data_IF_122044422172
#
_entry.id   IF_122044422172
#
_cell.length_a   1.000
_cell.length_b   1.000
_cell.length_c   1.000
_cell.angle_alpha   90.00
_cell.angle_beta   90.00
_cell.angle_gamma   90.00
#
_symmetry.space_group_name_H-M   'P 1'
#
loop_
_entity.id
_entity.type
_entity.pdbx_description
1 polymer ?
#
# COMPACT_ATOMS: atom_id res chain seq x y z
N UNK A 1 2.80 -24.44 31.42
CA UNK A 1 3.13 -24.05 30.50
C UNK A 1 3.55 -22.99 29.75
N UNK A 2 4.99 -22.61 28.90
CA UNK A 2 4.98 -21.40 28.15
C UNK A 2 5.02 -21.71 27.10
N UNK A 3 4.09 -21.10 26.14
CA UNK A 3 3.48 -21.23 24.96
C UNK A 3 4.25 -20.06 24.41
N UNK A 4 5.82 -20.56 23.84
CA UNK A 4 6.78 -19.76 22.71
C UNK A 4 5.88 -19.74 21.31
N UNK A 5 5.49 -18.59 21.30
CA UNK A 5 4.86 -18.16 20.01
C UNK A 5 5.74 -17.91 19.00
N UNK A 6 5.89 -18.57 18.00
CA UNK A 6 6.82 -18.38 17.13
C UNK A 6 6.55 -17.41 15.71
N UNK A 7 6.42 -16.27 16.00
CA UNK A 7 5.90 -15.62 15.07
C UNK A 7 7.27 -16.09 13.89
N UNK A 8 6.30 -16.50 12.56
CA UNK A 8 6.67 -16.58 11.81
C UNK A 8 7.18 -15.39 10.57
N UNK A 9 7.89 -14.62 10.58
CA UNK A 9 8.02 -13.69 9.75
C UNK A 9 7.57 -13.86 8.72
N UNK A 10 6.43 -13.25 8.19
CA UNK A 10 5.85 -13.50 7.23
C UNK A 10 6.57 -12.90 5.60
N UNK A 11 6.99 -13.37 5.00
CA UNK A 11 7.74 -13.28 3.60
C UNK A 11 7.28 -11.90 3.00
N UNK A 12 8.32 -11.16 2.60
CA UNK A 12 7.47 -9.88 2.32
C UNK A 12 6.95 -10.03 0.35
N UNK A 13 5.67 -9.70 0.28
CA UNK A 13 5.26 -9.70 -0.60
C UNK A 13 5.35 -8.92 -1.84
N UNK A 14 4.94 -9.55 -3.28
CA UNK A 14 5.38 -8.82 -3.81
C UNK A 14 4.03 -7.79 -4.61
N UNK A 15 3.61 -6.40 -4.73
CA UNK A 15 2.72 -6.26 -5.41
C UNK A 15 2.44 -6.21 -7.18
N UNK A 16 1.33 -6.33 -7.31
CA UNK A 16 0.46 -6.81 -8.44
C UNK A 16 -1.02 -6.26 -8.53
N UNK A 17 -1.43 -5.55 -9.91
CA UNK A 17 -2.27 -4.47 -10.11
C UNK A 17 -3.64 -5.18 -10.01
N UNK A 18 -4.45 -4.43 -8.44
CA UNK A 18 -5.63 -5.06 -7.90
C UNK A 18 -5.74 -5.93 -6.76
N UNK A 19 -4.29 -5.97 -6.22
CA UNK A 19 -3.86 -7.09 -4.63
C UNK A 19 -5.05 -6.52 -4.01
N UNK A 20 -5.45 -7.42 -3.48
CA UNK A 20 -6.29 -6.72 -2.03
C UNK A 20 -5.36 -7.55 -0.87
N UNK A 21 -4.97 -6.67 0.39
CA UNK A 21 -4.63 -6.94 1.16
C UNK A 21 -5.29 -6.46 2.81
N UNK A 22 -5.76 -7.77 3.28
CA UNK A 22 -6.53 -7.75 4.35
C UNK A 22 -5.55 -8.28 5.73
N UNK A 23 -4.53 -8.00 5.85
CA UNK A 23 -3.76 -8.54 6.99
C UNK A 23 -2.67 -7.50 6.99
N UNK A 24 -1.73 -7.25 7.79
CA UNK A 24 -0.61 -6.40 7.86
C UNK A 24 0.45 -7.27 7.05
N UNK A 25 1.50 -7.07 6.18
CA UNK A 25 2.18 -7.31 5.47
C UNK A 25 3.26 -6.08 5.36
N UNK A 26 4.46 -7.03 4.88
CA UNK A 26 5.43 -5.96 4.33
C UNK A 26 5.77 -6.64 2.84
N UNK A 27 6.00 -5.33 2.75
CA UNK A 27 6.47 -5.46 0.54
C UNK A 27 8.11 -5.05 0.47
N UNK A 28 7.87 -6.21 -0.80
CA UNK A 28 9.21 -6.14 -1.10
C UNK A 28 10.09 -4.90 -1.54
N UNK A 29 10.89 -4.23 -1.01
CA UNK A 29 11.52 -2.95 -1.63
C UNK A 29 12.60 -3.30 -2.86
N UNK A 30 11.56 -2.73 -3.98
CA UNK A 30 11.39 -2.13 -5.47
C UNK A 30 10.90 -1.12 -6.00
N UNK A 31 10.80 -1.05 -7.11
CA UNK A 31 9.96 -0.16 -7.70
C UNK A 31 9.14 -1.10 -8.67
N UNK A 32 7.74 -0.82 -8.23
CA UNK A 32 6.75 -1.59 -9.14
C UNK A 32 5.81 -0.89 -9.82
N UNK A 33 5.87 -0.63 -11.49
CA UNK A 33 5.84 0.19 -12.14
C UNK A 33 4.05 -0.70 -12.45
N UNK A 34 3.35 0.19 -12.04
CA UNK A 34 1.80 -0.36 -12.05
C UNK A 34 0.61 0.77 -12.36
N UNK A 35 -0.14 0.08 -13.03
CA UNK A 35 -1.42 0.85 -13.40
C UNK A 35 -2.43 -0.02 -13.51
N UNK A 36 -3.82 0.84 -14.04
CA UNK A 36 -4.98 0.48 -13.46
C UNK A 36 -5.48 0.42 -12.72
N UNK A 37 -5.82 -0.85 -12.18
CA UNK A 37 -6.36 -1.27 -10.57
C UNK A 37 -5.23 -0.95 -9.41
N UNK A 38 -5.79 -0.15 -8.71
CA UNK A 38 -4.96 -0.07 -7.42
C UNK A 38 -4.95 -1.13 -6.65
N UNK A 39 -3.72 -1.08 -5.60
CA UNK A 39 -3.90 -2.01 -4.90
C UNK A 39 -4.76 -1.15 -3.15
N UNK A 40 -5.49 -2.67 -2.74
CA UNK A 40 -6.69 -2.24 -1.89
C UNK A 40 -6.52 -2.59 -0.55
N UNK A 41 -6.31 -1.46 0.39
CA UNK A 41 -6.50 -2.44 1.96
C UNK A 41 -7.66 -2.43 2.27
N UNK A 42 -7.83 -3.25 3.02
CA UNK A 42 -9.05 -3.35 3.60
C UNK A 42 -9.17 -4.16 4.82
N UNK A 43 -9.87 -4.03 6.02
CA UNK A 43 -10.10 -4.30 7.65
C UNK A 43 -9.43 -3.37 8.33
N UNK A 44 -9.25 -4.01 9.33
CA UNK A 44 -8.90 -3.25 10.56
C UNK A 44 -7.16 -3.55 11.39
N UNK A 45 -6.53 -2.74 12.01
CA UNK A 45 -5.55 -3.00 12.34
C UNK A 45 -4.13 -3.95 11.48
N UNK A 46 -4.60 -2.80 10.25
CA UNK A 46 -3.49 -3.15 9.46
C UNK A 46 -2.46 -2.13 9.67
N UNK A 47 -1.05 -2.95 9.32
CA UNK A 47 -0.05 -2.59 9.02
C UNK A 47 0.52 -2.94 7.56
N UNK A 48 0.81 -2.06 6.39
CA UNK A 48 1.31 -2.25 5.40
C UNK A 48 2.89 -1.59 5.36
N UNK A 49 4.01 -2.09 5.67
CA UNK A 49 5.42 -1.72 5.06
C UNK A 49 5.61 -1.79 4.17
N UNK A 50 6.08 -0.52 3.29
CA UNK A 50 6.60 -0.74 1.96
C UNK A 50 8.22 -1.02 1.97
N UNK A 51 8.63 -0.66 2.85
CA UNK A 51 10.30 -1.09 2.87
C UNK A 51 10.72 0.07 2.25
N UNK A 52 10.46 1.09 1.48
CA UNK A 52 11.34 1.79 0.81
C UNK A 52 10.58 1.66 -0.65
N UNK A 53 9.47 1.10 -1.07
CA UNK A 53 9.42 0.08 -2.00
C UNK A 53 9.21 1.75 -2.92
N UNK A 54 8.73 1.70 -4.20
CA UNK A 54 8.29 2.74 -4.87
C UNK A 54 7.34 2.63 -5.71
N UNK A 55 6.49 2.78 -5.83
CA UNK A 55 5.24 2.50 -6.72
C UNK A 55 4.99 4.02 -7.76
N UNK A 56 5.40 3.54 -8.74
CA UNK A 56 5.75 4.44 -10.46
C UNK A 56 4.30 4.23 -11.12
N UNK A 57 3.53 5.17 -11.70
CA UNK A 57 2.44 5.08 -12.15
C UNK A 57 3.08 5.59 -13.66
N UNK A 58 1.82 6.39 -14.07
CA UNK A 58 2.15 7.04 -15.80
C UNK A 58 3.92 7.57 -15.80
N UNK A 59 4.06 7.84 -16.92
CA UNK A 59 5.28 8.62 -17.17
C UNK A 59 5.90 9.56 -16.09
N UNK A 60 6.75 9.64 -15.62
CA UNK A 60 7.29 10.99 -15.42
C UNK A 60 6.98 12.48 -15.81
N UNK A 61 7.09 12.40 -17.52
CA UNK A 61 6.61 13.57 -17.88
C UNK A 61 5.40 14.08 -18.35
N UNK A 62 4.48 13.05 -18.33
CA UNK A 62 2.98 13.27 -17.94
C UNK A 62 2.66 14.20 -17.18
N UNK A 63 1.72 15.36 -17.66
CA UNK A 63 1.31 15.97 -17.03
C UNK A 63 0.09 15.82 -15.75
N UNK A 64 0.23 16.34 -14.55
CA UNK A 64 -0.04 15.77 -13.40
C UNK A 64 -1.95 15.53 -13.91
N UNK A 65 -2.07 16.61 -14.42
CA UNK A 65 -3.41 16.85 -14.81
C UNK A 65 -3.81 15.79 -15.82
N UNK A 66 -3.16 15.24 -16.10
CA UNK A 66 -3.98 13.86 -16.93
C UNK A 66 -3.95 12.80 -16.63
N UNK A 67 -2.96 12.69 -15.37
CA UNK A 67 -3.02 11.42 -14.68
C UNK A 67 -4.38 11.13 -14.43
N UNK A 68 -4.63 9.42 -14.29
CA UNK A 68 -5.78 8.97 -14.09
C UNK A 68 -6.03 7.84 -12.71
N UNK A 69 -4.86 6.95 -12.88
CA UNK A 69 -4.96 5.99 -11.78
C UNK A 69 -4.47 6.47 -10.51
N UNK A 70 -4.41 5.66 -9.48
CA UNK A 70 -4.44 5.95 -7.59
C UNK A 70 -3.68 4.43 -7.54
N UNK A 71 -2.78 4.98 -6.92
CA UNK A 71 -1.86 3.82 -6.50
C UNK A 71 -2.52 2.45 -5.11
N UNK A 72 -3.08 3.58 -3.99
CA UNK A 72 -3.68 2.90 -3.34
C UNK A 72 -4.84 3.58 -2.58
N UNK A 73 -5.88 2.44 -2.56
CA UNK A 73 -7.02 2.41 -1.89
C UNK A 73 -7.21 1.71 -0.76
N UNK A 74 -7.65 2.61 0.41
CA UNK A 74 -8.38 2.08 1.91
C UNK A 74 -9.61 1.92 1.62
N UNK A 75 -9.91 1.11 1.82
CA UNK A 75 -11.65 0.91 0.90
C UNK A 75 -12.63 -0.09 3.10
N UNK A 76 -12.78 1.62 3.52
CA UNK A 76 -13.28 1.17 4.79
C UNK A 76 -12.02 0.64 5.88
N UNK A 77 -12.04 0.41 7.18
CA UNK A 77 -11.89 -0.36 8.39
C UNK A 77 -10.80 1.03 9.06
N UNK A 78 -10.55 0.33 10.09
CA UNK A 78 -10.59 0.87 11.35
C UNK A 78 -8.03 0.89 11.59
N UNK A 79 -7.55 1.63 12.28
CA UNK A 79 -6.19 1.68 13.23
C UNK A 79 -5.50 1.17 11.40
N UNK A 80 -5.26 1.83 10.53
CA UNK A 80 -4.80 1.31 8.74
C UNK A 80 -2.94 2.37 9.10
N UNK A 81 -2.46 1.87 8.76
CA UNK A 81 -0.73 2.32 8.85
C UNK A 81 -0.22 1.64 7.49
N UNK A 82 0.22 3.06 7.02
CA UNK A 82 0.65 2.86 5.83
C UNK A 82 2.56 3.23 5.81
N UNK A 83 3.72 2.93 6.32
CA UNK A 83 5.04 3.08 6.09
C UNK A 83 5.75 2.51 4.89
N UNK A 84 6.53 3.83 5.23
CA UNK A 84 7.39 4.11 4.06
C UNK A 84 7.48 3.64 2.57
N UNK A 85 6.49 3.94 2.15
CA UNK A 85 5.86 4.40 0.75
C UNK A 85 6.56 5.45 -0.30
N UNK A 86 7.03 5.17 -1.33
CA UNK A 86 7.57 6.30 -2.10
C UNK A 86 6.52 6.02 -3.54
N UNK A 87 5.65 6.98 -3.64
CA UNK A 87 4.47 7.24 -4.44
C UNK A 87 4.59 8.11 -5.40
N UNK A 88 4.46 7.95 -7.21
CA UNK A 88 4.90 9.08 -8.07
C UNK A 88 4.09 8.40 -9.12
N UNK A 89 3.77 9.30 -9.97
CA UNK A 89 3.03 9.37 -11.02
C UNK A 89 1.27 8.82 -11.30
N UNK A 90 0.89 8.74 -10.00
CA UNK A 90 -0.62 9.00 -9.97
C UNK A 90 -1.72 10.16 -9.90
N UNK A 91 -2.90 10.47 -9.94
CA UNK A 91 -3.62 11.01 -9.87
C UNK A 91 -4.08 11.69 -8.06
N UNK A 92 -4.07 10.10 -7.87
CA UNK A 92 -3.72 9.87 -6.03
C UNK A 92 -2.99 8.83 -5.75
N UNK A 93 -1.80 9.54 -5.00
CA UNK A 93 -0.86 8.54 -4.37
C UNK A 93 -2.07 7.40 -3.65
N UNK A 94 -2.40 7.80 -2.38
CA UNK A 94 -3.37 7.08 -1.71
C UNK A 94 -4.83 7.86 -1.45
N UNK A 95 -5.99 7.24 -2.03
CA UNK A 95 -7.41 7.46 -1.80
C UNK A 95 -7.69 6.33 -0.59
N UNK A 96 -8.01 6.96 0.33
CA UNK A 96 -9.13 6.47 1.75
C UNK A 96 -10.73 6.85 1.62
N UNK A 97 -11.41 5.92 2.28
CA UNK A 97 -12.98 6.15 1.77
C UNK A 97 -13.56 5.41 3.11
N UNK A 98 -14.17 6.32 3.84
CA UNK A 98 -14.43 5.34 5.43
C UNK A 98 -13.66 5.07 6.40
N UNK A 99 -12.32 5.50 6.27
CA UNK A 99 -11.69 4.64 7.16
C UNK A 99 -11.30 5.93 8.30
N UNK A 100 -11.58 5.26 9.32
CA UNK A 100 -10.50 5.98 10.38
C UNK A 100 -9.14 5.68 11.35
N UNK A 101 -8.69 6.53 12.01
CA UNK A 101 -7.26 6.44 12.95
C UNK A 101 -6.31 6.21 11.63
N UNK A 102 -6.17 6.46 10.53
CA UNK A 102 -5.39 6.24 9.07
C UNK A 102 -3.85 7.07 9.77
N UNK A 103 -2.89 6.41 9.47
CA UNK A 103 -1.47 6.67 10.04
C UNK A 103 -0.59 6.61 8.73
N UNK A 104 -0.09 7.41 7.97
CA UNK A 104 0.89 7.41 7.08
C UNK A 104 2.17 8.24 7.58
N UNK A 105 3.10 7.31 7.17
CA UNK A 105 4.55 7.33 7.98
C UNK A 105 5.53 7.16 6.56
N UNK A 106 6.81 8.24 6.20
CA UNK A 106 7.71 8.19 5.02
C UNK A 106 8.88 7.73 5.91
#
# INVERSE_FOLDING_TARGET
MLLLVLALAQAPIELTPGLVITHSVRVKSRTYRLSGRPITIRGDNITVDFAGATLQGGDPEIDPDQRRDTAIVIDGGHNIQILNARIHGYRFGILARGTERLTIRA
#
